data_IF_695889782284
#
_entry.id   IF_695889782284
#
_cell.length_a   1.000
_cell.length_b   1.000
_cell.length_c   1.000
_cell.angle_alpha   90.00
_cell.angle_beta   90.00
_cell.angle_gamma   90.00
#
_symmetry.space_group_name_H-M   'P 1'
#
loop_
_entity.id
_entity.type
_entity.pdbx_description
1 polymer ?
#
# COMPACT_ATOMS: atom_id res chain seq x y z
N UNK A 1 -1.43 19.37 0.48
CA UNK A 1 -2.18 18.19 -0.46
C UNK A 1 -0.85 17.66 -0.91
N UNK A 2 -0.66 18.64 -2.46
CA UNK A 2 0.26 18.44 -3.21
C UNK A 2 1.64 18.15 -3.29
N UNK A 3 2.16 18.59 -1.69
CA UNK A 3 3.92 18.65 -1.49
C UNK A 3 4.13 17.96 -1.71
N UNK A 4 5.20 17.56 -2.05
CA UNK A 4 5.96 16.54 -1.77
C UNK A 4 5.68 14.93 -2.45
N UNK A 5 4.40 15.41 -3.47
CA UNK A 5 4.54 14.25 -4.19
C UNK A 5 5.18 13.72 -4.88
N UNK A 6 5.88 14.60 -5.85
CA UNK A 6 6.84 14.22 -6.63
C UNK A 6 8.19 13.62 -6.41
N UNK A 7 8.12 14.03 -4.95
CA UNK A 7 9.40 13.03 -4.75
C UNK A 7 9.20 11.53 -4.70
N UNK A 8 7.95 11.57 -3.45
CA UNK A 8 6.98 10.46 -3.54
C UNK A 8 7.03 9.19 -5.16
N UNK A 9 6.25 9.94 -6.00
CA UNK A 9 6.34 9.19 -7.35
C UNK A 9 7.67 8.93 -7.53
N UNK A 10 8.32 9.68 -7.88
CA UNK A 10 9.83 9.49 -8.02
C UNK A 10 10.62 7.99 -7.06
N UNK A 11 10.25 8.51 -5.92
CA UNK A 11 11.48 7.24 -5.36
C UNK A 11 10.37 6.09 -5.50
N UNK A 12 8.91 5.98 -5.62
CA UNK A 12 8.04 4.53 -6.22
C UNK A 12 8.57 4.14 -7.23
N UNK A 13 8.65 5.36 -8.30
CA UNK A 13 9.22 4.72 -10.08
C UNK A 13 10.12 3.95 -9.73
N UNK A 14 11.42 4.20 -8.96
CA UNK A 14 12.61 3.79 -8.76
C UNK A 14 12.66 2.51 -7.94
N UNK A 15 10.97 2.40 -6.73
CA UNK A 15 10.67 0.76 -6.33
C UNK A 15 9.68 -0.05 -7.67
N UNK A 16 9.62 0.04 -8.68
CA UNK A 16 8.72 -0.46 -9.20
C UNK A 16 9.79 -1.29 -10.07
N UNK A 17 11.20 -0.87 -10.53
CA UNK A 17 12.01 -2.16 -11.36
C UNK A 17 12.49 -3.22 -10.18
N UNK A 18 12.50 -3.11 -9.00
CA UNK A 18 12.77 -3.53 -7.71
C UNK A 18 11.59 -4.90 -7.70
N UNK A 19 10.12 -3.80 -7.58
CA UNK A 19 9.11 -4.86 -6.88
C UNK A 19 7.75 -4.60 -8.13
N UNK A 20 7.73 -5.15 -9.16
CA UNK A 20 7.31 -4.85 -10.33
C UNK A 20 5.40 -4.89 -10.37
N UNK A 21 4.87 -5.54 -8.86
CA UNK A 21 4.00 -5.41 -8.42
C UNK A 21 2.97 -4.25 -7.96
N UNK A 22 4.24 -3.53 -7.53
CA UNK A 22 3.89 -1.52 -7.14
C UNK A 22 3.57 -1.06 -8.15
N UNK A 23 3.45 -1.52 -9.58
CA UNK A 23 2.98 -0.83 -10.74
C UNK A 23 1.66 -0.59 -10.76
N UNK A 24 1.00 -1.55 -9.55
CA UNK A 24 -0.40 -1.37 -9.85
C UNK A 24 -0.83 -0.39 -8.73
N UNK A 25 -0.33 -0.06 -7.57
CA UNK A 25 -1.24 1.09 -6.99
C UNK A 25 -0.05 2.44 -7.46
N UNK A 26 1.14 2.38 -8.21
CA UNK A 26 1.91 3.53 -8.41
C UNK A 26 1.09 4.58 -10.14
N UNK A 27 0.42 3.51 -10.88
CA UNK A 27 0.33 3.95 -12.18
C UNK A 27 -1.18 4.67 -11.86
N UNK A 28 -2.21 4.41 -10.80
CA UNK A 28 -3.42 4.65 -10.56
C UNK A 28 -3.15 6.15 -10.07
N UNK A 29 -1.66 6.28 -8.73
CA UNK A 29 -1.47 7.17 -8.20
C UNK A 29 -1.11 8.70 -8.97
N UNK A 30 -0.38 8.25 -10.15
CA UNK A 30 0.55 9.10 -10.73
C UNK A 30 -0.93 9.81 -11.56
N UNK A 31 -1.53 9.03 -12.24
CA UNK A 31 -2.84 9.79 -12.46
C UNK A 31 -3.68 10.49 -11.93
N UNK A 32 -4.34 9.97 -10.54
CA UNK A 32 -4.90 10.98 -10.32
C UNK A 32 -4.65 12.18 -9.38
N UNK A 33 -3.01 12.05 -9.36
CA UNK A 33 -2.02 13.23 -9.16
C UNK A 33 -2.02 13.86 -9.99
N UNK A 34 -2.07 13.80 -11.44
CA UNK A 34 -2.02 14.64 -12.44
C UNK A 34 -3.38 15.70 -12.45
N UNK A 35 -4.62 14.77 -12.15
CA UNK A 35 -6.16 15.43 -12.28
C UNK A 35 -6.34 16.63 -11.29
N UNK A 36 -5.58 15.95 -9.82
CA UNK A 36 -5.73 16.97 -8.81
C UNK A 36 -4.95 18.25 -9.43
N UNK A 37 -3.46 17.76 -10.04
CA UNK A 37 -3.12 19.42 -10.19
C UNK A 37 -3.75 20.45 -10.89
N UNK A 38 -4.71 19.72 -12.06
CA UNK A 38 -5.60 20.94 -12.79
C UNK A 38 -6.75 21.37 -12.20
N UNK A 39 -7.20 20.44 -11.18
CA UNK A 39 -8.73 21.12 -10.26
C UNK A 39 -8.09 22.53 -8.98
N UNK A 40 -9.08 23.19 -9.93
CA UNK A 40 -8.94 24.64 -9.20
C UNK A 40 -9.66 24.46 -7.33
N UNK A 41 -10.75 23.95 -7.63
CA UNK A 41 -11.39 23.80 -6.49
C UNK A 41 -11.20 22.57 -5.75
N UNK A 42 -10.79 23.21 -4.54
CA UNK A 42 -10.22 22.36 -3.27
C UNK A 42 -11.48 21.98 -2.92
N UNK A 43 -12.43 20.82 -3.23
CA UNK A 43 -13.20 19.97 -2.62
C UNK A 43 -12.56 19.24 -1.38
N UNK A 44 -12.54 19.71 -0.16
CA UNK A 44 -12.25 18.77 0.96
C UNK A 44 -12.59 17.55 1.33
N UNK A 45 -13.29 16.93 0.33
CA UNK A 45 -13.65 15.24 0.40
C UNK A 45 -12.30 14.70 -0.94
N UNK A 46 -12.20 15.36 -1.82
CA UNK A 46 -11.26 14.74 -2.81
C UNK A 46 -10.07 14.94 -1.85
N UNK A 47 -9.91 15.71 -1.37
CA UNK A 47 -8.60 16.06 -0.96
C UNK A 47 -8.21 15.16 0.47
N UNK A 48 -9.17 14.78 1.20
CA UNK A 48 -8.60 13.64 2.01
C UNK A 48 -8.92 12.33 1.83
N UNK A 49 -9.38 12.18 0.47
CA UNK A 49 -9.85 11.14 -0.26
C UNK A 49 -7.86 10.79 -0.63
N UNK A 50 -7.42 11.78 -1.79
CA UNK A 50 -5.61 12.23 -2.24
C UNK A 50 -5.02 11.50 -1.38
N UNK A 51 -5.40 12.28 0.00
CA UNK A 51 -4.44 12.35 1.35
C UNK A 51 -3.97 10.87 1.69
N UNK A 52 -5.38 10.39 1.83
CA UNK A 52 -5.44 8.71 2.53
C UNK A 52 -4.67 7.86 1.32
N UNK A 53 -4.62 8.18 0.28
CA UNK A 53 -4.01 7.57 -1.25
C UNK A 53 -2.70 7.99 -0.46
N UNK A 54 -2.15 9.15 -0.60
CA UNK A 54 -0.79 9.22 -0.65
C UNK A 54 -0.42 8.85 0.87
N UNK A 55 -1.18 8.75 1.48
CA UNK A 55 -0.30 7.58 3.55
C UNK A 55 -0.02 6.28 3.09
N UNK A 56 -0.38 5.62 1.91
CA UNK A 56 -0.74 4.42 1.93
C UNK A 56 0.99 4.30 0.36
N UNK A 57 0.47 5.27 -0.13
CA UNK A 57 2.56 5.40 -1.01
C UNK A 57 3.28 5.53 -0.20
N UNK A 58 3.33 6.36 1.15
CA UNK A 58 4.36 6.76 2.37
C UNK A 58 4.83 4.93 2.60
N UNK A 59 3.95 4.52 2.93
CA UNK A 59 3.99 3.34 3.56
C UNK A 59 4.88 2.27 2.86
N UNK A 60 4.31 2.76 1.09
CA UNK A 60 4.87 1.59 0.09
C UNK A 60 6.84 1.69 0.06
N UNK A 61 7.03 3.21 0.92
CA UNK A 61 8.37 3.54 0.55
C UNK A 61 9.51 2.60 1.28
N UNK A 62 8.82 2.02 2.24
CA UNK A 62 9.11 1.09 2.91
C UNK A 62 9.70 -0.42 2.27
N UNK A 63 9.24 -0.92 1.23
CA UNK A 63 9.93 -1.83 0.18
C UNK A 63 11.15 -1.63 -0.18
N UNK A 64 11.96 -0.03 0.09
CA UNK A 64 13.25 -0.17 -0.14
C UNK A 64 14.01 -0.66 0.70
N UNK A 65 13.74 -1.06 1.65
CA UNK A 65 14.24 -1.80 2.59
C UNK A 65 14.06 -3.37 2.56
N UNK A 66 13.24 -4.15 1.54
CA UNK A 66 12.96 -5.26 1.51
C UNK A 66 13.56 -5.39 -0.16
N UNK A 67 14.13 -6.93 0.24
CA UNK A 67 14.53 -7.77 -1.19
C UNK A 67 13.52 -7.90 -2.25
N UNK A 68 13.63 -8.44 -3.30
CA UNK A 68 12.75 -8.88 -4.16
C UNK A 68 12.59 -10.48 -3.85
N UNK A 69 13.95 -10.66 -3.13
CA UNK A 69 13.66 -12.29 -3.17
C UNK A 69 13.75 -12.93 -1.34
N UNK A 70 13.05 -11.37 -0.69
CA UNK A 70 12.46 -11.99 0.72
C UNK A 70 11.13 -13.26 0.96
N UNK A 71 11.86 -14.48 1.90
CA UNK A 71 11.69 -15.13 2.28
C UNK A 71 10.76 -15.28 3.14
N UNK A 72 10.10 -13.87 3.83
CA UNK A 72 9.23 -13.94 4.83
C UNK A 72 8.19 -14.54 4.35
N UNK A 73 7.08 -15.25 5.49
CA UNK A 73 5.65 -15.79 5.36
C UNK A 73 4.79 -15.27 6.14
N UNK A 74 3.54 -15.07 6.18
CA UNK A 74 2.44 -14.68 6.53
C UNK A 74 2.75 -16.10 7.72
N UNK A 75 1.49 -15.92 8.83
CA UNK A 75 0.81 -17.30 9.96
C UNK A 75 0.67 -18.71 9.12
N UNK A 76 0.00 -17.93 7.59
CA UNK A 76 -0.44 -19.26 6.77
C UNK A 76 0.89 -19.32 5.79
N UNK A 77 1.64 -19.27 6.00
CA UNK A 77 3.00 -19.75 5.05
C UNK A 77 3.11 -18.97 3.69
N UNK A 78 2.22 -17.69 3.62
CA UNK A 78 2.01 -17.07 2.26
C UNK A 78 3.39 -16.43 2.46
N UNK A 79 4.27 -16.31 1.18
CA UNK A 79 4.98 -15.12 1.16
C UNK A 79 4.28 -13.43 1.48
N UNK A 80 4.97 -13.05 2.02
CA UNK A 80 4.90 -11.10 1.74
C UNK A 80 4.86 -10.77 0.91
N UNK A 81 5.32 -10.74 0.18
CA UNK A 81 5.55 -9.61 -1.01
C UNK A 81 4.09 -10.13 -1.58
N UNK A 82 3.64 -11.58 -1.94
CA UNK A 82 2.51 -12.03 -2.32
C UNK A 82 1.14 -11.01 -2.04
N UNK A 83 1.12 -10.59 -0.31
CA UNK A 83 -0.19 -10.46 0.21
C UNK A 83 0.20 -8.74 -0.12
N UNK A 84 1.49 -8.11 0.02
CA UNK A 84 1.68 -6.94 -0.44
C UNK A 84 0.91 -6.69 -2.42
N UNK A 85 1.23 -7.23 -3.11
CA UNK A 85 1.20 -7.46 -4.01
C UNK A 85 -0.82 -7.47 -4.60
N UNK A 86 -1.25 -8.27 -3.47
CA UNK A 86 -2.94 -8.07 -3.80
C UNK A 86 -3.17 -7.06 -2.90
N UNK A 87 -2.72 -6.24 -2.08
CA UNK A 87 -3.61 -4.85 -1.54
C UNK A 87 -3.34 -4.33 -2.69
N UNK A 88 -1.73 -3.92 -3.35
CA UNK A 88 -1.57 -2.66 -4.37
C UNK A 88 -2.92 -3.17 -5.61
N UNK A 89 -2.87 -4.60 -6.06
CA UNK A 89 -4.01 -4.77 -6.81
C UNK A 89 -5.88 -4.29 -6.50
N UNK A 90 -5.74 -4.66 -4.96
CA UNK A 90 -7.37 -3.94 -4.24
C UNK A 90 -7.59 -2.82 -4.83
N UNK A 91 -5.79 -1.71 -4.02
CA UNK A 91 -5.98 -0.23 -4.24
C UNK A 91 -6.27 0.11 -5.55
N UNK A 92 -5.60 -0.15 -6.94
CA UNK A 92 -6.10 -0.11 -8.28
C UNK A 92 -7.17 -0.12 -8.06
N UNK A 93 -8.07 -0.89 -8.01
CA UNK A 93 -9.54 -0.90 -8.41
C UNK A 93 -10.20 0.18 -7.25
N UNK A 94 -9.68 0.29 -6.50
CA UNK A 94 -10.48 1.60 -5.10
C UNK A 94 -10.59 2.94 -5.58
N UNK A 95 -9.08 3.37 -6.27
CA UNK A 95 -8.90 4.28 -6.86
C UNK A 95 -8.99 4.69 -8.39
N UNK A 96 -9.24 3.39 -9.17
CA UNK A 96 -10.19 3.79 -10.36
C UNK A 96 -11.41 3.82 -10.00
N UNK A 97 -12.38 3.42 -9.35
CA UNK A 97 -13.56 3.42 -9.05
C UNK A 97 -13.91 4.74 -8.37
N UNK A 98 -13.14 5.04 -7.27
CA UNK A 98 -13.53 6.40 -6.30
C UNK A 98 -13.05 7.81 -7.26
N UNK A 99 -12.09 7.90 -8.06
CA UNK A 99 -11.68 8.75 -9.11
C UNK A 99 -12.06 8.79 -10.34
N UNK A 100 -13.00 7.73 -10.42
CA UNK A 100 -13.49 7.33 -11.99
C UNK A 100 -12.48 7.22 -13.12
N UNK A 101 -11.24 7.08 -12.66
CA UNK A 101 -10.31 6.83 -13.87
C UNK A 101 -10.44 5.52 -14.77
N UNK A 102 -10.27 5.87 -15.64
CA UNK A 102 -10.49 4.70 -17.02
C UNK A 102 -9.16 4.01 -16.27
N UNK A 103 -8.97 2.25 -16.23
CA UNK A 103 -8.38 1.30 -16.62
C UNK A 103 -7.25 1.89 -16.84
N UNK A 104 -6.10 2.04 -15.57
CA UNK A 104 -4.57 2.47 -16.08
C UNK A 104 -3.94 1.80 -16.67
N UNK A 105 -4.45 0.77 -17.16
CA UNK A 105 -3.69 -0.37 -18.31
C UNK A 105 -4.20 0.03 -19.64
N UNK A 106 -5.65 0.57 -19.59
CA UNK A 106 -6.02 0.74 -21.19
C UNK A 106 -5.91 1.87 -21.26
N UNK A 107 -5.69 2.69 -22.57
CA UNK A 107 -5.85 3.81 -22.66
C UNK A 107 -7.53 4.12 -23.60
N UNK A 108 -8.40 4.47 -22.60
CA UNK A 108 -9.79 4.29 -23.59
C UNK A 108 -11.28 5.23 -22.43
N UNK A 109 -11.87 6.38 -23.34
CA UNK A 109 -12.69 7.30 -22.44
C UNK A 109 -13.80 7.21 -21.93
N UNK A 110 -12.93 8.08 -20.90
CA UNK A 110 -14.34 8.58 -20.15
C UNK A 110 -15.60 8.50 -19.79
N UNK A 111 -15.94 8.30 -18.54
CA UNK A 111 -17.39 7.59 -18.61
C UNK A 111 -17.15 7.87 -16.97
N UNK A 112 -17.89 9.07 -16.95
CA UNK A 112 -18.07 9.62 -14.97
C UNK A 112 -19.52 9.37 -15.11
N UNK A 113 -19.84 8.38 -14.11
CA UNK A 113 -21.16 8.36 -13.74
C UNK A 113 -21.27 9.04 -12.38
N UNK A 114 -22.48 10.43 -12.61
CA UNK A 114 -22.90 11.51 -11.50
C UNK A 114 -23.28 10.48 -10.39
N UNK A 115 -22.59 9.78 -9.70
CA UNK A 115 -23.73 9.76 -8.38
C UNK A 115 -24.04 10.85 -7.52
N UNK A 116 -25.20 10.26 -6.76
CA UNK A 116 -25.81 11.41 -5.96
C UNK A 116 -24.92 11.77 -4.93
N UNK A 117 -25.12 13.34 -4.56
CA UNK A 117 -24.17 13.96 -3.77
C UNK A 117 -24.08 13.41 -2.09
N UNK A 118 -25.76 12.56 -1.67
CA UNK A 118 -25.79 12.08 -0.38
C UNK A 118 -25.39 10.95 -0.95
N UNK A 119 -25.17 9.76 -1.51
CA UNK A 119 -24.73 8.66 -1.92
C UNK A 119 -23.17 8.37 -1.53
N UNK A 120 -22.63 9.52 -2.85
CA UNK A 120 -21.37 9.88 -2.69
C UNK A 120 -20.43 10.08 -1.24
N UNK A 121 -21.38 10.45 -0.15
CA UNK A 121 -20.50 10.67 0.91
C UNK A 121 -20.18 9.88 1.77
N UNK A 122 -21.34 8.67 2.18
CA UNK A 122 -21.23 7.28 2.08
C UNK A 122 -20.23 6.39 1.41
N UNK A 123 -20.11 6.55 0.32
CA UNK A 123 -18.91 5.88 -0.81
C UNK A 123 -18.03 5.92 -0.47
N UNK A 124 -17.29 7.62 -0.30
CA UNK A 124 -16.23 8.45 -0.08
C UNK A 124 -15.99 7.77 0.94
N UNK A 125 -16.79 7.66 2.22
CA UNK A 125 -16.03 7.44 3.37
C UNK A 125 -15.44 5.82 3.67
N UNK A 126 -16.36 4.80 2.90
CA UNK A 126 -15.78 3.79 2.37
C UNK A 126 -14.25 3.42 1.97
N UNK A 127 -14.31 4.50 0.64
CA UNK A 127 -12.59 4.45 0.35
C UNK A 127 -12.01 4.52 1.15
N UNK A 128 -11.92 5.79 1.93
CA UNK A 128 -10.90 6.42 2.81
C UNK A 128 -10.77 5.50 4.20
N UNK A 129 -11.64 4.71 4.38
CA UNK A 129 -11.95 3.58 5.34
C UNK A 129 -10.56 2.28 4.48
N UNK A 130 -10.91 1.89 3.64
CA UNK A 130 -10.21 1.06 2.63
C UNK A 130 -8.60 1.77 2.82
N UNK A 131 -8.52 2.87 2.11
CA UNK A 131 -6.98 2.84 2.19
C UNK A 131 -6.48 3.49 3.31
N UNK A 132 -6.85 3.52 4.86
CA UNK A 132 -6.42 3.36 5.89
C UNK A 132 -6.16 2.28 6.29
N UNK A 133 -6.98 1.51 6.32
CA UNK A 133 -7.09 -0.66 6.31
C UNK A 133 -5.78 -0.55 5.24
N UNK A 134 -5.52 -0.40 3.83
CA UNK A 134 -4.31 -0.69 3.01
C UNK A 134 -3.22 -0.33 3.55
N UNK A 135 -2.94 1.08 4.08
CA UNK A 135 -2.19 1.32 5.06
C UNK A 135 -1.65 0.20 6.35
N UNK A 136 -2.45 0.22 7.04
CA UNK A 136 -2.00 -0.84 7.68
C UNK A 136 -2.08 -2.02 8.08
N UNK A 137 -2.09 -2.39 6.86
CA UNK A 137 -1.83 -4.22 6.69
C UNK A 137 -0.59 -4.07 5.86
N UNK A 138 -0.32 -3.07 4.67
CA UNK A 138 1.43 -3.01 4.64
C UNK A 138 2.18 -2.71 5.65
N UNK A 139 2.10 -1.66 6.57
CA UNK A 139 2.59 -1.92 7.68
C UNK A 139 2.78 -2.86 8.04
N UNK A 140 1.69 -3.65 8.93
CA UNK A 140 1.70 -5.05 9.24
C UNK A 140 2.40 -5.93 9.01
N UNK A 141 2.28 -6.23 7.29
CA UNK A 141 2.95 -7.24 6.96
C UNK A 141 4.18 -6.81 6.46
N UNK A 142 4.70 -5.57 6.21
CA UNK A 142 6.14 -5.13 6.28
C UNK A 142 7.16 -5.51 7.88
N UNK A 143 6.31 -5.19 8.82
CA UNK A 143 6.92 -5.08 10.20
C UNK A 143 6.80 -6.91 10.44
N UNK A 144 6.44 -7.87 9.77
CA UNK A 144 6.06 -9.14 10.56
C UNK A 144 7.19 -10.04 11.36
N UNK A 145 8.92 -9.09 10.54
CA UNK A 145 9.85 -10.13 10.85
C UNK A 145 10.17 -9.44 12.09
N UNK A 146 9.47 -8.68 12.81
CA UNK A 146 9.66 -9.05 14.58
C UNK A 146 9.28 -9.59 15.34
N UNK A 147 8.35 -10.22 15.41
CA UNK A 147 8.17 -11.49 16.08
C UNK A 147 8.39 -12.49 16.17
N UNK A 148 8.38 -13.05 14.72
CA UNK A 148 8.94 -14.48 14.66
C UNK A 148 10.59 -14.51 14.87
N UNK A 149 11.04 -13.65 14.79
CA UNK A 149 12.93 -14.02 14.66
C UNK A 149 13.19 -13.51 16.37
N UNK A 150 12.49 -13.00 16.91
CA UNK A 150 12.27 -12.90 18.64
C UNK A 150 12.28 -14.33 18.98
N UNK A 151 10.83 -14.91 18.72
CA UNK A 151 10.78 -15.91 19.12
C UNK A 151 11.60 -17.17 18.96
N UNK A 152 11.85 -17.26 17.79
CA UNK A 152 13.20 -18.24 17.42
C UNK A 152 15.11 -18.09 18.18
N UNK A 153 14.79 -16.91 18.56
CA UNK A 153 15.99 -16.30 18.82
C UNK A 153 15.72 -16.76 20.53
N UNK A 154 14.82 -16.99 21.53
CA UNK A 154 14.47 -16.83 22.67
C UNK A 154 14.78 -18.57 22.30
N UNK A 155 13.98 -19.35 21.65
CA UNK A 155 14.13 -20.89 21.41
C UNK A 155 15.74 -20.82 21.42
N UNK A 156 15.99 -20.44 20.49
CA UNK A 156 17.17 -20.72 20.42
C UNK A 156 18.44 -20.80 21.85
N UNK A 157 17.95 -19.35 22.35
CA UNK A 157 18.75 -18.68 23.74
C UNK A 157 18.24 -20.10 25.23
N UNK A 158 17.16 -20.67 24.82
CA UNK A 158 16.21 -21.21 26.04
C UNK A 158 17.05 -22.94 25.70
N UNK A 159 16.94 -23.64 24.53
CA UNK A 159 17.75 -24.64 24.43
C UNK A 159 19.03 -24.51 24.19
N UNK A 160 20.02 -23.71 24.59
CA UNK A 160 21.36 -23.36 24.30
C UNK A 160 21.59 -23.26 26.20
N UNK A 161 20.76 -22.75 26.75
CA UNK A 161 20.61 -22.67 28.04
C UNK A 161 20.59 -24.23 28.53
N UNK A 162 19.48 -24.86 28.33
CA UNK A 162 19.39 -26.16 28.76
C UNK A 162 20.55 -26.97 28.59
N UNK A 163 21.03 -26.62 27.67
CA UNK A 163 22.13 -27.70 26.69
C UNK A 163 23.39 -27.67 27.92
N UNK A 164 23.53 -26.71 28.53
CA UNK A 164 24.58 -26.05 29.26
C UNK A 164 24.32 -26.59 30.95
N UNK A 165 23.31 -27.28 31.05
CA UNK A 165 22.91 -27.62 32.73
C UNK A 165 22.63 -29.39 32.36
N UNK A 166 22.79 -29.86 31.31
CA UNK A 166 22.70 -31.40 30.96
C UNK A 166 24.17 -31.71 30.75
N UNK A 167 25.18 -31.17 31.30
CA UNK A 167 26.31 -31.73 30.86
C UNK A 167 27.39 -31.57 32.02
N UNK A 168 26.61 -31.43 33.51
CA UNK A 168 26.77 -31.84 34.93
C UNK A 168 26.05 -33.04 35.40
#
# INVERSE_FOLDING_TARGET
MLEGVPAIMNALETLTEIHPFLKAAYFPFKLIYHQEMKHRENDKRRTTLFEKIKDVMLVLLELKNVSKDDTRTTLEGKPILNRLALICKKMKKDIEECYNVPNAQEKRSLGIKFLKASSWNQELGSYAARFSTAREEISFALNLQTAVTVEEINAKYAAFHLSKYQTL
#
